data_IF_611948382007
#
_entry.id   IF_611948382007
#
_cell.length_a   1.000
_cell.length_b   1.000
_cell.length_c   1.000
_cell.angle_alpha   90.00
_cell.angle_beta   90.00
_cell.angle_gamma   90.00
#
_symmetry.space_group_name_H-M   'P 1'
#
loop_
_entity.id
_entity.type
_entity.pdbx_description
1 polymer ?
#
# COMPACT_ATOMS: atom_id res chain seq x y z
N UNK A 1 4.89 9.88 0.21
CA UNK A 1 3.59 9.00 0.02
C UNK A 1 2.95 9.46 1.18
N UNK A 2 1.81 10.04 0.15
CA UNK A 2 0.23 10.48 0.66
C UNK A 2 -0.82 9.23 1.03
N UNK A 3 -1.63 9.64 2.30
CA UNK A 3 -3.02 7.95 2.49
C UNK A 3 -3.83 8.92 1.93
N UNK A 4 -4.86 8.75 1.06
CA UNK A 4 -5.92 9.07 0.67
C UNK A 4 -7.15 8.73 1.52
N UNK A 5 -6.71 7.90 2.57
CA UNK A 5 -8.11 7.03 3.23
C UNK A 5 -7.75 5.86 2.88
N UNK A 6 -9.14 5.13 3.96
CA UNK A 6 -9.59 3.61 3.67
C UNK A 6 -10.31 3.82 2.83
N UNK A 7 -10.12 2.56 1.90
CA UNK A 7 -11.69 2.29 0.80
C UNK A 7 -12.09 0.12 1.63
N UNK A 8 -13.56 1.25 2.26
CA UNK A 8 -13.77 -0.13 3.44
C UNK A 8 -14.36 -0.83 2.73
N UNK A 9 -14.88 -1.17 0.94
CA UNK A 9 -15.24 -2.29 0.08
C UNK A 9 -13.99 -3.12 -0.03
N UNK A 10 -12.70 -2.50 -0.36
CA UNK A 10 -11.45 -3.28 -0.20
C UNK A 10 -10.52 -3.35 0.95
N UNK A 11 -11.40 -3.11 2.19
CA UNK A 11 -10.10 -3.65 3.56
C UNK A 11 -8.71 -3.28 2.93
N UNK A 12 -8.59 -2.18 2.16
CA UNK A 12 -7.97 -1.73 2.28
C UNK A 12 -7.32 -0.04 2.16
N UNK A 13 -6.27 0.78 2.15
CA UNK A 13 -5.85 1.81 2.00
C UNK A 13 -5.60 2.14 1.26
N UNK A 14 -5.99 3.38 0.43
CA UNK A 14 -5.14 4.14 -0.46
C UNK A 14 -4.27 4.81 -0.40
N UNK A 15 -3.25 4.97 -1.07
CA UNK A 15 -2.23 5.71 -1.32
C UNK A 15 -1.49 6.31 -2.64
N UNK A 16 -1.32 7.23 -2.66
CA UNK A 16 -0.80 8.34 -3.68
C UNK A 16 0.69 8.71 -3.61
N UNK A 17 1.66 9.24 -4.81
CA UNK A 17 3.27 9.33 -4.88
C UNK A 17 3.55 9.69 -6.09
N UNK A 18 4.61 10.68 -6.46
CA UNK A 18 5.18 10.56 -7.39
C UNK A 18 6.30 9.86 -7.70
N UNK A 19 6.33 8.91 -8.81
CA UNK A 19 6.91 8.20 -9.93
C UNK A 19 7.27 8.21 -11.18
N UNK A 20 8.47 7.82 -11.36
CA UNK A 20 8.31 7.32 -12.85
C UNK A 20 8.09 8.86 -13.69
N UNK A 21 7.88 10.14 -13.66
CA UNK A 21 7.36 11.23 -13.95
C UNK A 21 5.80 11.41 -13.87
N UNK A 22 5.22 10.44 -13.47
CA UNK A 22 3.51 10.29 -13.49
C UNK A 22 2.96 10.35 -11.61
N UNK A 23 1.72 10.39 -11.48
CA UNK A 23 1.21 9.99 -10.23
C UNK A 23 0.98 8.48 -10.17
N UNK A 24 1.84 7.63 -9.15
CA UNK A 24 1.40 6.35 -8.89
C UNK A 24 0.13 6.21 -7.87
N UNK A 25 -0.81 5.61 -7.87
CA UNK A 25 -1.87 5.16 -6.94
C UNK A 25 -2.05 3.41 -6.75
N UNK A 26 -1.89 3.50 -5.28
CA UNK A 26 -2.37 1.82 -5.14
C UNK A 26 -2.87 1.51 -4.13
N UNK A 27 -2.95 0.75 -3.50
CA UNK A 27 -3.57 0.04 -2.40
C UNK A 27 -3.06 -0.75 -1.54
N UNK A 28 -3.18 -0.73 -0.41
CA UNK A 28 -2.39 -1.43 0.79
C UNK A 28 -3.48 -2.20 1.91
N UNK A 29 -3.51 -3.46 1.44
CA UNK A 29 -5.01 -3.95 2.29
C UNK A 29 -4.21 -4.11 3.93
N UNK A 30 -5.51 -4.18 4.32
CA UNK A 30 -5.52 -3.89 6.05
C UNK A 30 -4.58 -5.10 6.56
N UNK A 31 -5.13 -6.32 6.02
CA UNK A 31 -5.06 -7.66 6.62
C UNK A 31 -3.25 -7.60 6.27
N UNK A 32 -2.67 -7.18 5.58
CA UNK A 32 -1.22 -7.11 5.12
C UNK A 32 -0.69 -6.51 6.44
N UNK A 33 -0.94 -4.85 7.11
CA UNK A 33 -1.05 -4.56 7.97
C UNK A 33 -0.72 -5.03 9.21
N UNK A 34 -1.92 -6.02 9.64
CA UNK A 34 -2.53 -6.72 10.51
C UNK A 34 -1.51 -7.75 10.80
N UNK A 35 -1.04 -8.78 9.35
CA UNK A 35 0.23 -9.79 9.26
C UNK A 35 1.29 -8.85 9.67
N UNK A 36 1.75 -7.70 9.49
CA UNK A 36 3.35 -7.13 9.45
C UNK A 36 3.44 -7.18 11.10
N UNK A 37 2.27 -6.34 11.28
CA UNK A 37 2.10 -5.98 13.20
C UNK A 37 1.85 -7.22 13.92
N UNK A 38 1.83 -8.21 13.41
CA UNK A 38 1.47 -9.47 14.30
C UNK A 38 0.33 -9.54 15.45
N UNK A 39 -0.51 -8.82 14.54
CA UNK A 39 -2.21 -8.14 14.95
C UNK A 39 -3.00 -9.89 14.86
N UNK A 40 -3.71 -9.98 15.86
CA UNK A 40 -4.92 -10.83 15.88
C UNK A 40 -6.46 -9.90 15.80
N UNK A 41 -6.37 -8.84 15.49
CA UNK A 41 -7.34 -7.71 15.46
C UNK A 41 -7.22 -6.50 14.27
N UNK A 42 -8.20 -6.00 13.97
CA UNK A 42 -7.94 -5.14 13.48
C UNK A 42 -6.71 -3.79 13.70
N UNK A 43 -5.71 -3.42 12.92
CA UNK A 43 -5.14 -2.47 13.34
C UNK A 43 -5.67 -1.12 14.19
N UNK A 44 -5.76 -0.50 14.77
CA UNK A 44 -5.62 1.40 14.99
C UNK A 44 -5.58 2.15 13.92
N UNK A 45 -6.27 3.27 13.60
CA UNK A 45 -5.47 4.02 12.27
C UNK A 45 -4.37 4.52 12.64
N UNK A 46 -4.28 4.97 13.46
CA UNK A 46 -2.92 5.66 13.91
C UNK A 46 -1.95 4.81 13.75
N UNK A 47 -2.00 3.12 14.49
CA UNK A 47 -0.91 1.99 13.86
C UNK A 47 -0.76 2.07 12.14
N UNK A 48 -1.94 2.16 11.41
CA UNK A 48 -1.59 1.87 10.07
C UNK A 48 -0.92 3.04 9.47
N UNK A 49 -1.57 4.41 10.20
CA UNK A 49 -0.36 5.34 9.49
C UNK A 49 1.37 5.51 9.71
N UNK A 50 1.60 5.24 10.97
CA UNK A 50 2.86 4.70 11.51
C UNK A 50 3.78 3.62 10.80
N UNK A 51 3.17 2.59 10.68
CA UNK A 51 3.61 1.37 9.76
C UNK A 51 3.80 1.85 7.94
N UNK A 52 2.90 2.35 7.73
CA UNK A 52 2.90 2.82 6.00
C UNK A 52 4.16 4.21 5.96
N UNK A 53 4.17 4.73 7.22
CA UNK A 53 5.09 5.82 6.97
C UNK A 53 6.76 5.26 7.37
N UNK A 54 6.52 4.06 8.09
CA UNK A 54 7.80 3.61 8.45
C UNK A 54 8.12 2.69 7.17
N UNK A 55 7.13 1.94 5.99
CA UNK A 55 7.22 1.35 4.87
C UNK A 55 6.96 2.05 3.92
N UNK A 56 7.19 2.98 3.75
CA UNK A 56 6.76 3.94 2.72
C UNK A 56 7.61 3.90 1.45
N UNK A 57 9.01 3.40 1.29
CA UNK A 57 10.15 3.45 1.06
C UNK A 57 9.69 2.19 -0.15
N UNK A 58 9.24 0.77 0.72
CA UNK A 58 9.18 -0.37 0.06
C UNK A 58 8.07 -0.67 -0.34
N UNK A 59 6.96 0.35 -0.11
CA UNK A 59 5.59 0.56 -1.17
C UNK A 59 5.21 0.86 -1.95
N UNK A 60 6.43 2.13 -1.81
CA UNK A 60 6.52 2.89 -3.22
C UNK A 60 7.68 2.03 -4.15
N UNK A 61 8.94 1.82 -3.97
CA UNK A 61 9.03 0.81 -4.82
C UNK A 61 8.43 -0.51 -5.16
N UNK A 62 7.71 -1.37 -4.35
CA UNK A 62 6.54 -2.05 -4.90
C UNK A 62 5.51 -1.54 -5.90
N UNK A 63 5.12 -0.76 -5.42
CA UNK A 63 3.75 0.09 -6.29
C UNK A 63 4.93 0.45 -7.91
N UNK A 64 5.85 1.26 -7.71
CA UNK A 64 6.73 1.31 -8.81
C UNK A 64 6.66 0.45 -9.73
N UNK A 65 7.36 -0.72 -9.30
CA UNK A 65 7.53 -2.20 -10.26
C UNK A 65 6.34 -2.85 -10.80
N UNK A 66 5.33 -3.12 -10.26
CA UNK A 66 4.25 -3.23 -10.60
C UNK A 66 3.45 -2.07 -11.63
N UNK A 67 3.39 -0.54 -11.84
CA UNK A 67 3.16 -0.13 -12.33
C UNK A 67 3.87 0.23 -13.73
N UNK A 68 5.25 -0.51 -13.76
CA UNK A 68 6.03 -0.31 -14.55
C UNK A 68 5.59 -1.35 -15.65
N UNK A 69 4.83 -2.64 -15.10
CA UNK A 69 4.20 -3.83 -15.21
C UNK A 69 5.41 -4.71 -15.28
N UNK A 70 6.56 -4.69 -14.36
CA UNK A 70 7.78 -5.26 -13.76
C UNK A 70 6.62 -6.51 -13.24
N UNK A 71 7.06 -7.95 -13.12
CA UNK A 71 5.93 -8.96 -12.43
C UNK A 71 6.09 -8.90 -10.84
N UNK A 72 5.75 -9.99 -10.46
CA UNK A 72 4.81 -9.48 -9.05
C UNK A 72 6.38 -9.30 -7.90
N UNK A 73 5.66 -8.32 -6.78
CA UNK A 73 6.72 -7.45 -5.98
C UNK A 73 7.23 -8.84 -5.05
N UNK A 74 8.10 -8.69 -4.46
CA UNK A 74 8.28 -9.71 -3.41
C UNK A 74 7.60 -9.56 -2.06
N UNK A 75 7.07 -10.98 -1.44
CA UNK A 75 6.27 -10.85 -0.30
C UNK A 75 7.11 -10.21 0.87
N UNK A 76 6.41 -9.34 1.77
CA UNK A 76 4.92 -9.17 1.66
C UNK A 76 4.34 -8.18 1.21
N UNK A 77 4.84 -7.74 0.05
CA UNK A 77 4.09 -6.24 -0.21
C UNK A 77 4.11 -6.98 -1.56
N UNK A 78 3.92 -8.41 -2.33
CA UNK A 78 3.51 -8.76 -3.44
C UNK A 78 1.69 -8.32 -3.17
N UNK A 79 0.95 -8.45 -2.06
CA UNK A 79 0.09 -7.87 -2.39
C UNK A 79 -0.84 -6.62 -2.17
N UNK A 80 0.30 -5.80 -2.60
CA UNK A 80 -0.32 -4.20 -2.80
C UNK A 80 -0.77 -4.94 -4.57
N UNK A 81 -1.60 -3.63 -4.89
CA UNK A 81 -2.33 -3.25 -5.94
C UNK A 81 -2.32 -1.63 -6.45
N UNK A 82 -2.63 -1.82 -7.69
CA UNK A 82 -2.29 -1.01 -8.54
C UNK A 82 -3.92 0.17 -8.23
N UNK A 83 -4.57 0.85 -8.12
CA UNK A 83 -5.91 1.65 -8.81
C UNK A 83 -5.50 2.09 -9.56
N UNK A 84 -6.49 1.50 -10.53
CA UNK A 84 -7.02 1.94 -11.77
C UNK A 84 -6.96 3.79 -11.93
N UNK A 85 -6.49 3.63 -12.98
CA UNK A 85 -7.05 5.43 -13.24
C UNK A 85 -8.69 5.13 -14.03
N UNK A 86 -9.24 5.94 -13.23
CA UNK A 86 -11.07 5.96 -13.94
C UNK A 86 -10.84 6.88 -15.21
#
# INVERSE_FOLDING_TARGET
MQVDGIDMSREAYRISFEADGGTVRGYVPEGLVMQMLSLNRRPGHQQVYEWLADNSAAIEAALTTLSRGKGPTTAPFDRLSLAEEI
#
